data_IF_783591420652
#
_entry.id   IF_783591420652
#
_cell.length_a   1.000
_cell.length_b   1.000
_cell.length_c   1.000
_cell.angle_alpha   90.00
_cell.angle_beta   90.00
_cell.angle_gamma   90.00
#
_symmetry.space_group_name_H-M   'P 1'
#
loop_
_entity.id
_entity.type
_entity.pdbx_description
1 polymer ?
#
# COMPACT_ATOMS: atom_id res chain seq x y z
N UNK A 1 23.45 24.30 -17.31
CA UNK A 1 22.25 23.94 -16.84
C UNK A 1 21.54 23.67 -15.62
N UNK A 2 21.31 24.01 -15.05
CA UNK A 2 20.53 23.13 -13.55
C UNK A 2 20.12 22.11 -13.64
N UNK A 3 19.91 21.09 -12.89
CA UNK A 3 19.30 19.96 -12.53
C UNK A 3 17.54 20.43 -12.10
N UNK A 4 16.94 19.74 -13.56
CA UNK A 4 15.31 20.00 -13.09
C UNK A 4 15.27 19.70 -11.70
N UNK A 5 14.26 20.58 -11.09
CA UNK A 5 13.44 20.40 -10.05
C UNK A 5 13.10 18.94 -9.59
N UNK A 6 12.26 18.17 -10.41
CA UNK A 6 11.67 17.03 -10.41
C UNK A 6 13.59 15.93 -10.43
N UNK A 7 13.37 16.37 -11.10
CA UNK A 7 14.60 15.49 -11.12
C UNK A 7 15.66 15.46 -9.41
N UNK A 8 15.97 16.74 -8.88
CA UNK A 8 16.59 16.86 -7.73
C UNK A 8 16.09 16.36 -6.51
N UNK A 9 14.69 16.48 -6.58
CA UNK A 9 14.04 16.23 -5.21
C UNK A 9 13.06 14.67 -5.40
N UNK A 10 13.60 14.07 -6.61
CA UNK A 10 13.51 12.21 -6.85
C UNK A 10 14.80 12.00 -6.52
N UNK A 11 15.81 12.59 -6.64
CA UNK A 11 17.03 11.85 -6.25
C UNK A 11 16.95 12.25 -4.64
N UNK A 12 17.06 13.05 -3.91
CA UNK A 12 16.98 13.48 -3.00
C UNK A 12 16.02 12.28 -2.29
N UNK A 13 14.97 11.77 -2.70
CA UNK A 13 14.16 10.79 -2.07
C UNK A 13 14.39 9.77 -2.10
N UNK A 14 14.60 9.22 -3.35
CA UNK A 14 15.78 7.79 -3.25
C UNK A 14 16.88 7.73 -2.37
N UNK A 15 17.27 8.38 -2.05
CA UNK A 15 18.92 8.75 -1.18
C UNK A 15 18.06 8.58 0.69
N UNK A 16 16.96 9.08 1.02
CA UNK A 16 16.56 8.87 1.96
C UNK A 16 15.52 7.67 2.06
N UNK A 17 14.99 7.45 1.21
CA UNK A 17 14.35 6.06 1.39
C UNK A 17 15.21 4.96 1.75
N UNK A 18 16.52 5.01 1.14
CA UNK A 18 17.70 4.19 1.30
C UNK A 18 17.96 3.86 2.75
N UNK A 19 18.21 5.30 3.02
CA UNK A 19 19.48 5.44 4.26
C UNK A 19 18.50 5.66 6.05
N UNK A 20 17.25 5.97 5.50
CA UNK A 20 16.17 6.28 7.21
C UNK A 20 15.00 5.54 6.95
N UNK A 21 14.83 4.26 6.29
CA UNK A 21 13.70 3.68 6.41
C UNK A 21 12.69 3.85 5.64
N UNK A 22 12.60 5.60 5.51
CA UNK A 22 11.05 6.42 5.34
C UNK A 22 10.19 5.83 3.81
N UNK A 23 9.26 6.09 4.37
CA UNK A 23 8.13 5.19 2.74
C UNK A 23 7.85 6.85 1.90
N UNK A 24 8.33 5.93 0.47
CA UNK A 24 8.57 6.81 -0.44
C UNK A 24 7.10 7.94 -0.56
N UNK A 25 5.80 7.26 -0.47
CA UNK A 25 4.59 7.84 -0.75
C UNK A 25 4.66 8.99 0.89
N UNK A 26 4.99 9.20 1.65
CA UNK A 26 4.97 10.09 2.27
C UNK A 26 5.89 11.45 2.37
N UNK A 27 7.27 10.66 1.88
CA UNK A 27 8.08 11.74 1.12
C UNK A 27 7.82 12.46 0.12
N UNK A 28 6.60 11.96 -0.91
CA UNK A 28 5.90 12.53 -2.08
C UNK A 28 5.02 13.40 -1.57
N UNK A 29 4.68 13.10 -0.10
CA UNK A 29 3.38 14.29 -0.01
C UNK A 29 3.99 15.24 1.30
N UNK A 30 5.57 15.41 0.91
CA UNK A 30 5.84 16.50 2.42
C UNK A 30 5.67 17.78 1.71
N UNK A 31 5.40 18.81 2.66
CA UNK A 31 5.60 20.44 1.98
C UNK A 31 6.43 20.66 1.38
N UNK A 32 7.80 19.86 1.17
CA UNK A 32 8.93 20.43 0.53
C UNK A 32 8.26 20.07 -0.89
N UNK A 33 7.40 19.24 -1.39
CA UNK A 33 7.27 18.96 -2.86
C UNK A 33 5.80 19.92 -3.53
N UNK A 34 5.10 20.55 -2.33
CA UNK A 34 3.87 21.46 -2.57
C UNK A 34 4.13 22.19 -3.42
N UNK A 35 5.74 23.18 -3.26
CA UNK A 35 6.42 23.77 -4.23
C UNK A 35 6.58 23.75 -5.24
N UNK A 36 6.78 22.51 -5.62
CA UNK A 36 6.75 22.19 -7.19
C UNK A 36 5.42 22.21 -8.03
N UNK A 37 5.94 22.85 -9.55
CA UNK A 37 4.57 22.82 -10.73
C UNK A 37 3.78 21.14 -10.44
N UNK A 38 2.68 21.26 -10.81
CA UNK A 38 1.63 19.84 -10.92
C UNK A 38 2.25 19.37 -11.74
N UNK A 39 3.25 19.57 -13.24
CA UNK A 39 4.08 18.39 -13.62
C UNK A 39 5.68 18.15 -13.26
N UNK A 40 5.88 18.89 -12.45
CA UNK A 40 7.60 18.60 -11.49
C UNK A 40 6.80 17.83 -10.77
N UNK A 41 5.46 18.03 -10.01
CA UNK A 41 5.18 17.02 -9.04
C UNK A 41 4.96 15.35 -9.26
N UNK A 42 4.25 15.29 -10.34
CA UNK A 42 3.62 14.15 -11.75
C UNK A 42 5.32 13.45 -11.48
N UNK A 43 6.19 14.26 -12.62
CA UNK A 43 7.56 13.53 -13.04
C UNK A 43 8.49 13.24 -11.68
N UNK A 44 8.51 13.95 -10.53
CA UNK A 44 9.15 13.17 -9.41
C UNK A 44 8.40 12.06 -8.60
N UNK A 45 7.01 12.11 -8.63
CA UNK A 45 6.30 11.16 -8.20
C UNK A 45 7.20 9.50 -9.06
N UNK A 46 6.52 9.75 -10.76
CA UNK A 46 6.67 8.52 -11.69
C UNK A 46 8.45 8.09 -11.61
N UNK A 47 9.38 9.43 -11.06
CA UNK A 47 10.68 8.56 -11.17
C UNK A 47 11.09 7.91 -9.92
N UNK A 48 10.61 8.78 -8.60
CA UNK A 48 10.51 7.80 -7.54
C UNK A 48 9.90 6.38 -7.15
N UNK A 49 8.70 6.21 -7.71
CA UNK A 49 8.36 5.19 -7.82
C UNK A 49 8.25 4.05 -8.94
N UNK A 50 8.76 4.71 -9.58
CA UNK A 50 9.40 3.53 -10.86
C UNK A 50 10.50 3.06 -10.52
N UNK A 51 11.72 4.04 -9.71
CA UNK A 51 13.06 3.56 -9.52
C UNK A 51 12.83 2.13 -8.86
N UNK A 52 11.95 2.89 -7.53
CA UNK A 52 11.66 1.50 -6.58
C UNK A 52 10.83 0.28 -7.00
N UNK A 53 10.46 0.63 -7.45
CA UNK A 53 9.24 -0.73 -8.95
C UNK A 53 9.89 -1.54 -9.35
N UNK A 54 10.96 -1.00 -10.10
CA UNK A 54 12.34 -1.68 -11.26
C UNK A 54 13.16 -2.00 -10.39
N UNK A 55 13.45 -2.14 -9.17
CA UNK A 55 15.07 -1.64 -9.04
C UNK A 55 16.05 -2.67 -9.16
N UNK A 56 15.70 -4.07 -9.20
CA UNK A 56 16.40 -5.10 -9.66
C UNK A 56 16.32 -5.57 -10.74
N UNK A 57 15.22 -5.08 -12.02
CA UNK A 57 16.11 -5.08 -13.04
C UNK A 57 16.96 -3.68 -13.65
N UNK A 58 16.68 -2.42 -13.06
CA UNK A 58 17.38 -1.75 -13.17
C UNK A 58 19.01 -2.02 -13.12
N UNK A 59 19.17 -2.20 -11.90
CA UNK A 59 20.50 -2.58 -11.24
C UNK A 59 21.14 -4.02 -11.86
N UNK A 60 20.26 -4.97 -12.22
CA UNK A 60 20.76 -5.53 -13.39
C UNK A 60 21.46 -5.47 -15.23
N UNK A 61 20.63 -4.05 -15.39
CA UNK A 61 20.64 -3.86 -16.63
C UNK A 61 22.21 -3.14 -16.69
N UNK A 62 22.34 -1.81 -15.47
CA UNK A 62 23.12 -1.84 -15.14
C UNK A 62 24.69 -2.33 -14.59
N UNK A 63 24.74 -2.80 -14.08
CA UNK A 63 25.55 -4.17 -14.21
C UNK A 63 26.19 -4.57 -15.15
N UNK A 64 25.33 -5.08 -16.24
CA UNK A 64 25.29 -5.55 -17.55
C UNK A 64 26.21 -4.11 -18.56
N UNK A 65 26.11 -2.78 -18.14
CA UNK A 65 27.07 -1.96 -18.36
C UNK A 65 27.98 -1.44 -18.01
N UNK A 66 28.07 -1.69 -16.58
CA UNK A 66 29.26 -1.11 -15.90
C UNK A 66 30.71 -2.21 -16.37
N UNK A 67 31.77 -1.13 -15.67
CA UNK A 67 32.76 -2.15 -15.33
C UNK A 67 33.29 -1.79 -13.87
N UNK A 68 32.12 -2.12 -13.20
CA UNK A 68 32.39 -2.00 -11.75
C UNK A 68 31.18 -2.50 -11.24
N UNK A 69 31.68 -3.63 -10.29
CA UNK A 69 30.35 -3.64 -9.42
C UNK A 69 29.42 -2.77 -8.99
N UNK A 70 28.20 -2.89 -8.98
CA UNK A 70 27.32 -1.92 -8.15
C UNK A 70 26.88 -1.47 -6.85
N UNK A 71 26.96 -2.77 -5.76
CA UNK A 71 27.58 -2.50 -4.80
C UNK A 71 28.74 -1.86 -3.91
N UNK A 72 29.99 -1.58 -5.03
CA UNK A 72 30.94 -0.41 -4.69
C UNK A 72 30.45 0.85 -4.73
N UNK A 73 29.98 1.02 -5.38
CA UNK A 73 29.43 2.66 -5.63
C UNK A 73 28.90 3.47 -4.40
N UNK A 74 29.10 4.30 -4.46
CA UNK A 74 28.94 5.36 -3.48
C UNK A 74 27.34 5.14 -4.20
N UNK A 75 26.17 5.65 -2.64
CA UNK A 75 25.03 5.62 -3.06
C UNK A 75 23.78 6.54 -3.91
N UNK A 76 24.75 7.78 -3.51
CA UNK A 76 24.51 8.66 -5.03
C UNK A 76 24.81 8.56 -6.11
N UNK A 77 25.77 8.60 -6.63
CA UNK A 77 26.21 7.48 -7.57
C UNK A 77 25.24 6.38 -8.45
N UNK A 78 24.61 5.47 -7.57
CA UNK A 78 24.07 4.42 -7.46
C UNK A 78 22.66 4.53 -8.03
N UNK A 79 21.89 5.78 -7.34
CA UNK A 79 20.86 6.45 -7.29
C UNK A 79 20.46 7.11 -8.68
N UNK A 80 21.52 8.01 -8.88
CA UNK A 80 21.53 8.79 -10.10
C UNK A 80 21.66 8.18 -11.70
N UNK A 81 22.30 6.57 -11.39
CA UNK A 81 22.38 5.57 -12.47
C UNK A 81 20.93 5.16 -12.77
N UNK A 82 20.82 4.69 -11.01
CA UNK A 82 19.03 4.18 -11.75
C UNK A 82 17.97 5.14 -12.02
N UNK A 83 18.01 6.15 -11.90
CA UNK A 83 16.83 7.16 -12.07
C UNK A 83 17.52 7.99 -13.85
N UNK A 84 18.53 7.47 -14.31
CA UNK A 84 18.96 7.22 -15.71
C UNK A 84 18.55 6.30 -16.51
N UNK A 85 18.62 5.20 -16.20
CA UNK A 85 18.34 3.97 -16.48
C UNK A 85 16.95 3.89 -16.76
N UNK A 86 16.19 4.34 -15.62
CA UNK A 86 14.58 4.41 -15.14
C UNK A 86 14.04 5.43 -16.75
N UNK A 87 14.76 6.76 -16.85
CA UNK A 87 14.01 7.34 -17.71
C UNK A 87 14.72 6.95 -18.70
N UNK A 88 15.73 6.34 -19.32
CA UNK A 88 15.68 5.95 -20.15
C UNK A 88 15.05 4.64 -21.35
N UNK A 89 14.75 3.63 -20.20
CA UNK A 89 13.84 2.40 -20.96
C UNK A 89 12.54 2.62 -20.56
N UNK A 90 12.06 3.46 -19.54
CA UNK A 90 10.34 3.28 -18.96
C UNK A 90 9.65 5.07 -20.09
N UNK A 91 10.28 5.88 -20.06
CA UNK A 91 10.13 7.33 -20.25
C UNK A 91 10.13 7.53 -21.03
N UNK A 92 9.53 7.07 -22.56
CA UNK A 92 9.59 7.08 -24.20
C UNK A 92 9.62 9.04 -24.61
N UNK A 93 8.71 9.57 -23.73
CA UNK A 93 8.76 11.28 -24.31
C UNK A 93 9.96 11.96 -23.39
N UNK A 94 10.99 11.18 -22.72
CA UNK A 94 12.02 11.84 -21.49
C UNK A 94 13.43 11.71 -23.33
N UNK A 95 13.91 12.75 -23.70
CA UNK A 95 14.80 12.56 -24.77
C UNK A 95 16.55 11.85 -23.51
N UNK A 96 16.89 10.85 -24.29
CA UNK A 96 18.00 10.24 -23.74
C UNK A 96 19.17 11.16 -23.50
N UNK A 97 19.25 11.92 -24.39
CA UNK A 97 20.29 13.00 -24.16
C UNK A 97 20.09 13.66 -22.64
N UNK A 98 19.24 13.68 -22.25
CA UNK A 98 18.50 15.01 -21.34
C UNK A 98 18.37 13.83 -19.98
N UNK A 99 18.04 12.92 -20.23
CA UNK A 99 18.42 11.62 -19.01
C UNK A 99 19.79 11.70 -18.67
N UNK A 100 20.60 11.36 -19.40
CA UNK A 100 21.96 11.25 -19.10
C UNK A 100 22.55 12.15 -18.75
N UNK A 101 22.29 13.43 -19.17
CA UNK A 101 23.32 14.97 -18.78
C UNK A 101 22.76 15.22 -17.38
N UNK A 102 21.32 15.17 -16.92
CA UNK A 102 20.88 15.31 -15.59
C UNK A 102 21.36 14.36 -14.42
N UNK A 103 21.51 13.30 -15.13
CA UNK A 103 22.46 12.10 -13.93
C UNK A 103 23.36 12.22 -13.60
N UNK A 104 24.48 12.94 -14.50
CA UNK A 104 25.56 13.18 -14.36
C UNK A 104 25.78 14.64 -13.74
N UNK A 105 24.83 15.63 -13.72
CA UNK A 105 24.78 16.80 -13.53
C UNK A 105 24.37 16.73 -11.39
N UNK A 106 23.61 15.27 -11.76
CA UNK A 106 22.93 14.81 -9.99
C UNK A 106 24.04 14.39 -9.02
N UNK A 107 25.35 13.42 -10.07
CA UNK A 107 26.36 13.48 -9.20
C UNK A 107 27.27 14.55 -8.86
N UNK A 108 26.82 15.27 -9.83
CA UNK A 108 28.56 16.54 -9.87
C UNK A 108 27.52 17.60 -8.27
N UNK A 109 26.35 17.43 -8.49
CA UNK A 109 25.79 18.71 -7.54
C UNK A 109 26.00 17.72 -5.99
N UNK A 110 26.08 16.30 -6.04
CA UNK A 110 26.08 14.84 -4.33
C UNK A 110 27.60 15.50 -4.54
N UNK A 111 28.61 16.05 -4.98
CA UNK A 111 30.16 16.26 -4.84
C UNK A 111 31.30 14.77 -5.50
N UNK A 112 30.63 14.06 -6.20
CA UNK A 112 31.12 12.58 -6.52
C UNK A 112 31.29 13.39 -8.19
N UNK A 113 32.64 14.20 -8.53
CA UNK A 113 32.74 14.56 -9.51
C UNK A 113 33.34 13.72 -9.93
N UNK A 114 34.35 13.07 -9.79
CA UNK A 114 35.26 12.07 -10.26
C UNK A 114 34.20 10.96 -11.31
N UNK A 115 32.83 10.67 -10.62
CA UNK A 115 32.17 9.26 -10.79
C UNK A 115 31.26 10.01 -12.18
N UNK A 116 31.14 11.54 -12.56
CA UNK A 116 30.83 11.53 -14.18
C UNK A 116 31.09 11.44 -15.15
N UNK A 117 32.42 10.85 -15.52
CA UNK A 117 32.39 10.14 -16.74
C UNK A 117 31.81 8.72 -16.76
N UNK A 118 32.17 7.63 -16.07
CA UNK A 118 31.54 6.51 -15.26
C UNK A 118 30.10 6.57 -15.52
N UNK A 119 29.24 7.55 -14.89
CA UNK A 119 27.82 7.42 -15.42
C UNK A 119 27.37 8.16 -16.41
N UNK A 120 27.68 8.88 -17.36
CA UNK A 120 27.98 9.44 -18.62
C UNK A 120 28.04 7.80 -19.40
N UNK A 121 28.96 7.32 -19.22
CA UNK A 121 29.66 5.90 -20.16
C UNK A 121 28.67 4.61 -19.94
N UNK A 122 28.11 4.74 -18.76
CA UNK A 122 27.36 3.41 -18.53
C UNK A 122 25.79 3.37 -18.98
N UNK A 123 25.82 4.61 -18.43
CA UNK A 123 23.83 5.51 -19.01
C UNK A 123 24.01 5.13 -20.43
N UNK A 124 24.86 5.33 -21.52
CA UNK A 124 24.85 5.21 -23.04
C UNK A 124 24.73 4.28 -22.92
N UNK A 125 25.70 3.29 -22.54
CA UNK A 125 25.74 1.63 -22.75
C UNK A 125 24.29 1.34 -22.53
N UNK A 126 23.76 1.80 -21.37
CA UNK A 126 22.33 0.64 -21.15
C UNK A 126 21.06 1.60 -22.33
N UNK A 127 21.06 2.86 -23.13
CA UNK A 127 20.43 3.03 -23.60
C UNK A 127 20.90 2.31 -25.23
N UNK A 128 21.29 1.60 -25.50
CA UNK A 128 21.73 1.23 -26.66
C UNK A 128 21.16 -0.06 -26.80
N UNK A 129 20.54 -0.85 -25.34
CA UNK A 129 20.26 -1.95 -25.67
C UNK A 129 18.88 -2.34 -25.71
N UNK A 130 18.00 -1.35 -26.46
CA UNK A 130 16.86 -1.41 -26.37
C UNK A 130 15.32 -1.58 -25.52
N UNK A 131 14.44 -1.50 -25.40
CA UNK A 131 13.20 -2.07 -24.75
C UNK A 131 12.60 -3.27 -25.14
N UNK A 132 12.40 -4.30 -24.44
CA UNK A 132 11.81 -5.42 -24.37
C UNK A 132 10.41 -5.26 -23.67
N UNK A 133 9.49 -5.84 -24.23
CA UNK A 133 7.74 -6.16 -23.36
C UNK A 133 8.09 -6.81 -22.41
N UNK A 134 8.45 -6.35 -21.53
CA UNK A 134 8.72 -6.53 -19.85
C UNK A 134 7.51 -7.63 -19.29
N UNK A 135 6.09 -7.18 -19.47
CA UNK A 135 5.28 -7.18 -18.69
C UNK A 135 4.74 -9.05 -19.91
N UNK A 136 5.64 -8.74 -20.75
CA UNK A 136 5.20 -9.95 -21.70
C UNK A 136 5.29 -11.55 -21.57
N UNK A 137 7.40 -10.77 -21.18
CA UNK A 137 8.37 -11.88 -20.17
C UNK A 137 7.99 -12.16 -18.51
N UNK A 138 7.13 -11.09 -18.02
CA UNK A 138 6.34 -11.60 -16.94
C UNK A 138 5.64 -12.67 -16.55
N UNK A 139 4.53 -12.49 -17.61
CA UNK A 139 3.72 -13.71 -17.86
C UNK A 139 4.02 -14.57 -18.63
N UNK A 140 4.98 -14.88 -19.28
CA UNK A 140 5.82 -16.12 -19.45
C UNK A 140 6.81 -16.65 -18.61
N UNK A 141 7.06 -16.47 -17.76
CA UNK A 141 8.00 -16.84 -16.57
C UNK A 141 7.52 -18.03 -16.33
N UNK A 142 8.88 -19.34 -16.58
CA UNK A 142 8.33 -21.10 -16.29
C UNK A 142 8.40 -21.13 -14.84
N UNK A 143 9.02 -20.44 -14.26
CA UNK A 143 9.64 -20.77 -12.37
C UNK A 143 9.60 -19.44 -11.67
N UNK A 144 9.89 -19.53 -10.51
CA UNK A 144 10.01 -18.42 -9.83
C UNK A 144 10.96 -17.58 -9.66
N UNK A 145 12.45 -18.33 -10.06
CA UNK A 145 13.51 -16.84 -10.63
C UNK A 145 13.67 -16.35 -12.12
N UNK A 146 13.00 -16.69 -12.85
CA UNK A 146 12.67 -16.34 -13.55
C UNK A 146 11.54 -15.12 -13.79
N UNK A 147 10.93 -15.87 -13.42
CA UNK A 147 9.35 -14.73 -12.70
C UNK A 147 9.85 -13.53 -11.91
N UNK A 148 10.73 -13.93 -11.05
CA UNK A 148 11.13 -12.99 -10.06
C UNK A 148 11.96 -11.79 -10.50
N UNK A 149 13.32 -12.40 -11.43
CA UNK A 149 13.95 -11.45 -12.15
C UNK A 149 13.42 -10.35 -13.01
N UNK A 150 12.36 -11.04 -13.93
CA UNK A 150 11.94 -10.47 -14.95
C UNK A 150 10.71 -9.32 -14.09
N UNK A 151 10.45 -9.81 -12.98
CA UNK A 151 9.13 -8.67 -12.47
C UNK A 151 9.95 -7.96 -11.38
N UNK A 152 11.31 -7.95 -11.48
CA UNK A 152 12.13 -7.68 -10.53
C UNK A 152 11.34 -7.14 -8.52
N UNK A 153 11.40 -8.33 -8.68
CA UNK A 153 11.08 -8.89 -7.06
C UNK A 153 12.10 -9.90 -6.33
N UNK A 154 12.10 -10.05 -5.27
CA UNK A 154 12.76 -10.62 -3.97
C UNK A 154 12.50 -12.34 -4.64
N UNK A 155 13.49 -12.99 -5.00
CA UNK A 155 13.23 -14.40 -5.57
C UNK A 155 12.56 -14.77 -3.78
N UNK A 156 12.69 -14.86 -2.92
CA UNK A 156 12.17 -15.45 -1.84
C UNK A 156 10.83 -15.54 -1.81
N UNK A 157 10.53 -14.06 -2.06
CA UNK A 157 8.80 -13.85 -1.92
C UNK A 157 8.05 -14.50 -2.82
N UNK A 158 8.32 -14.48 -4.11
CA UNK A 158 7.76 -14.88 -5.55
C UNK A 158 7.84 -16.82 -4.96
N UNK A 159 8.80 -16.62 -4.40
CA UNK A 159 8.88 -18.75 -4.37
C UNK A 159 7.57 -19.02 -3.55
N UNK A 160 8.15 -17.73 -2.08
CA UNK A 160 6.40 -18.30 -0.75
C UNK A 160 5.33 -17.92 -2.00
N UNK A 161 5.20 -17.16 -3.00
CA UNK A 161 4.01 -16.71 -3.65
C UNK A 161 3.40 -17.94 -4.07
N UNK A 162 4.10 -18.58 -5.18
CA UNK A 162 3.79 -19.31 -6.33
C UNK A 162 3.63 -20.58 -4.80
N UNK A 163 4.31 -21.07 -4.28
CA UNK A 163 3.93 -22.10 -3.13
C UNK A 163 2.43 -21.88 -2.47
N UNK A 164 2.10 -20.63 -2.07
CA UNK A 164 0.43 -20.34 -1.50
C UNK A 164 -0.49 -20.44 -2.59
N UNK A 165 -0.14 -19.50 -3.96
CA UNK A 165 -1.35 -18.93 -4.73
C UNK A 165 -1.00 -19.54 -6.27
N UNK A 166 -0.09 -20.69 -6.04
CA UNK A 166 0.34 -20.98 -7.56
C UNK A 166 0.53 -20.13 -8.29
N UNK A 167 1.25 -20.76 -9.34
CA UNK A 167 2.05 -19.95 -10.21
C UNK A 167 1.30 -18.40 -11.29
N UNK A 168 0.49 -19.12 -11.62
CA UNK A 168 -0.31 -18.14 -12.48
C UNK A 168 -1.05 -17.12 -11.59
N UNK A 169 -1.59 -17.08 -10.31
CA UNK A 169 -2.02 -16.08 -9.59
C UNK A 169 -0.55 -15.15 -8.88
N UNK A 170 0.34 -15.85 -8.80
CA UNK A 170 1.77 -15.12 -8.41
C UNK A 170 2.15 -14.13 -9.75
N UNK A 171 2.28 -14.73 -10.77
CA UNK A 171 2.03 -13.96 -12.26
C UNK A 171 1.25 -12.49 -12.42
N UNK A 172 -0.03 -12.87 -11.64
CA UNK A 172 -1.18 -11.69 -12.00
C UNK A 172 -0.62 -10.72 -10.95
N UNK A 173 0.19 -10.67 -9.36
CA UNK A 173 0.39 -10.26 -7.99
C UNK A 173 1.99 -9.35 -8.91
N UNK A 174 2.54 -10.01 -9.41
CA UNK A 174 3.48 -9.82 -9.92
C UNK A 174 3.63 -8.15 -10.78
N UNK A 175 2.38 -8.61 -11.90
CA UNK A 175 2.28 -7.96 -13.07
C UNK A 175 1.69 -6.85 -12.74
N UNK A 176 0.73 -6.52 -11.27
CA UNK A 176 -0.04 -5.62 -10.34
C UNK A 176 1.02 -5.01 -10.24
N UNK A 177 2.07 -5.14 -8.89
CA UNK A 177 2.41 -4.66 -8.52
C UNK A 177 3.75 -3.84 -9.25
N UNK A 178 3.84 -4.27 -10.33
CA UNK A 178 4.90 -3.09 -11.45
C UNK A 178 3.76 -1.96 -12.11
N UNK A 179 2.39 -1.83 -12.58
CA UNK A 179 1.73 -1.34 -12.46
C UNK A 179 2.05 -0.30 -11.67
N UNK A 180 1.30 1.04 -12.27
CA UNK A 180 0.52 2.15 -11.54
C UNK A 180 -0.66 1.82 -11.41
N UNK A 181 -0.83 1.79 -9.39
CA UNK A 181 -2.00 1.53 -9.39
C UNK A 181 -3.07 3.23 -9.33
N UNK A 182 -4.14 2.86 -10.13
CA UNK A 182 -5.18 3.99 -9.83
C UNK A 182 -5.76 4.04 -8.55
N UNK A 183 -6.11 5.13 -8.43
CA UNK A 183 -7.09 5.69 -7.26
C UNK A 183 -8.23 5.43 -6.88
N UNK A 184 -8.34 5.03 -6.07
CA UNK A 184 -9.49 4.59 -4.90
C UNK A 184 -10.32 5.43 -4.33
N UNK A 185 -11.63 6.03 -4.46
CA UNK A 185 -12.29 6.86 -3.72
C UNK A 185 -13.43 6.04 -2.62
N UNK A 186 -14.12 6.48 -1.65
CA UNK A 186 -14.74 6.38 -1.19
C UNK A 186 -15.82 8.02 -1.16
N UNK A 187 -17.39 8.05 -1.38
CA UNK A 187 -18.08 8.80 -1.45
C UNK A 187 -18.29 9.12 0.01
N UNK A 188 -18.55 9.89 0.77
CA UNK A 188 -19.43 9.99 2.03
C UNK A 188 -20.67 10.65 2.31
N UNK A 189 -20.88 11.66 1.44
CA UNK A 189 -21.87 12.26 1.24
C UNK A 189 -22.66 12.15 -0.25
N UNK A 190 -23.74 13.41 -0.44
CA UNK A 190 -24.24 13.40 -1.62
C UNK A 190 -23.68 13.82 -2.46
N UNK A 191 -22.64 13.66 -2.60
CA UNK A 191 -21.53 14.41 -4.01
C UNK A 191 -21.93 13.31 -4.99
N UNK A 192 -22.07 13.79 -5.91
CA UNK A 192 -22.64 13.17 -7.02
C UNK A 192 -21.34 12.77 -8.37
N UNK A 193 -21.05 12.14 -8.97
CA UNK A 193 -20.11 11.58 -9.89
C UNK A 193 -19.80 13.23 -10.87
N UNK A 194 -21.31 13.68 -11.02
CA UNK A 194 -21.31 15.12 -11.72
C UNK A 194 -20.70 16.54 -11.34
N UNK A 195 -20.83 16.25 -9.85
CA UNK A 195 -20.38 17.70 -9.33
C UNK A 195 -18.45 17.33 -9.66
N UNK A 196 -17.99 15.91 -9.34
CA UNK A 196 -17.08 15.93 -9.47
C UNK A 196 -16.03 15.98 -10.66
N UNK A 197 -17.00 15.79 -11.38
CA UNK A 197 -16.23 16.15 -13.11
C UNK A 197 -16.28 17.07 -13.28
N UNK A 198 -17.11 18.15 -12.76
CA UNK A 198 -17.25 19.54 -13.30
C UNK A 198 -15.74 20.06 -12.67
N UNK A 199 -15.72 19.62 -11.51
CA UNK A 199 -13.87 19.49 -11.51
C UNK A 199 -12.85 19.72 -11.99
N UNK A 200 -12.91 18.96 -12.76
CA UNK A 200 -12.09 18.04 -14.01
C UNK A 200 -11.55 16.75 -13.07
N UNK A 201 -12.08 15.97 -12.68
CA UNK A 201 -12.14 14.67 -12.20
C UNK A 201 -13.02 13.78 -12.81
N UNK A 202 -12.61 12.83 -13.56
CA UNK A 202 -13.10 11.62 -14.23
C UNK A 202 -13.20 10.52 -13.40
N UNK A 203 -14.26 9.69 -13.16
CA UNK A 203 -14.38 8.64 -12.79
C UNK A 203 -15.00 7.38 -13.25
N UNK A 204 -14.81 6.33 -12.59
CA UNK A 204 -15.66 5.10 -13.33
C UNK A 204 -16.26 4.64 -11.68
N UNK A 205 -17.11 3.76 -12.00
CA UNK A 205 -17.60 2.58 -10.81
C UNK A 205 -16.70 2.06 -10.26
N UNK A 206 -16.75 1.53 -9.11
CA UNK A 206 -16.07 0.80 -8.23
C UNK A 206 -16.14 -0.58 -8.74
N UNK A 207 -15.47 -1.63 -8.55
CA UNK A 207 -15.27 -2.52 -9.48
C UNK A 207 -15.45 -4.00 -8.24
N UNK A 208 -15.71 -3.67 -6.58
CA UNK A 208 -15.23 -4.33 -5.56
C UNK A 208 -17.05 -4.14 -4.97
N UNK A 209 -17.10 -2.54 -4.60
CA UNK A 209 -18.13 -1.78 -3.31
C UNK A 209 -18.75 -0.68 -4.56
N UNK A 210 -20.30 -0.73 -4.59
CA UNK A 210 -20.65 0.21 -5.34
C UNK A 210 -21.00 1.85 -4.53
N UNK A 211 -20.42 1.96 -3.61
CA UNK A 211 -20.16 2.94 -2.95
C UNK A 211 -18.96 3.58 -3.33
N UNK A 212 -17.37 2.82 -3.97
CA UNK A 212 -15.86 3.00 -4.31
C UNK A 212 -16.37 3.71 -5.88
N UNK A 213 -15.11 4.51 -6.27
CA UNK A 213 -15.09 5.42 -7.35
C UNK A 213 -13.71 4.81 -7.29
N UNK A 214 -13.31 4.97 -9.05
CA UNK A 214 -12.42 4.73 -9.66
C UNK A 214 -11.25 6.02 -10.37
N UNK A 215 -11.08 6.51 -9.95
CA UNK A 215 -10.05 7.85 -10.63
C UNK A 215 -9.50 7.72 -12.00
N UNK A 216 -9.86 8.49 -13.21
CA UNK A 216 -9.36 7.32 -14.10
C UNK A 216 -8.44 9.10 -14.77
N UNK A 217 -8.51 10.35 -14.12
CA UNK A 217 -7.92 11.35 -14.59
C UNK A 217 -8.36 12.82 -13.57
N UNK A 218 -7.81 13.71 -13.58
CA UNK A 218 -7.52 14.68 -12.52
C UNK A 218 -7.20 14.42 -11.30
N UNK A 219 -7.09 15.49 -10.66
CA UNK A 219 -6.91 15.96 -9.16
C UNK A 219 -7.76 15.74 -8.21
N UNK A 220 -8.44 14.35 -7.64
CA UNK A 220 -8.94 14.22 -6.01
C UNK A 220 -8.50 15.36 -5.15
N UNK A 221 -7.20 15.39 -5.09
CA UNK A 221 -7.18 16.16 -3.97
C UNK A 221 -7.09 17.95 -4.03
N UNK A 222 -7.34 17.88 -4.88
CA UNK A 222 -7.79 19.70 -5.16
C UNK A 222 -9.02 20.18 -5.28
N UNK A 223 -10.10 18.92 -4.96
CA UNK A 223 -11.05 19.51 -5.25
C UNK A 223 -11.77 19.26 -3.34
N UNK A 224 -12.92 20.23 -3.59
CA UNK A 224 -13.20 21.14 -2.11
C UNK A 224 -14.09 19.47 -1.31
N UNK A 225 -14.21 19.20 -2.04
CA UNK A 225 -14.82 17.81 -1.25
C UNK A 225 -14.01 16.95 -0.34
N UNK A 226 -12.74 16.69 -1.09
CA UNK A 226 -11.40 15.69 -0.38
C UNK A 226 -11.22 16.75 0.57
N UNK A 227 -10.99 17.73 0.78
CA UNK A 227 -10.62 18.84 1.68
C UNK A 227 -11.25 19.46 3.08
N UNK A 228 -12.85 19.14 2.56
CA UNK A 228 -14.09 19.12 3.41
C UNK A 228 -14.18 17.61 3.81
N UNK A 229 -13.36 16.34 3.45
CA UNK A 229 -13.03 15.24 4.15
C UNK A 229 -14.72 14.65 3.97
N UNK A 230 -15.56 15.14 2.40
CA UNK A 230 -16.88 14.38 2.23
C UNK A 230 -16.61 13.19 0.97
N UNK A 231 -15.08 13.10 0.93
CA UNK A 231 -14.22 12.00 0.29
C UNK A 231 -13.16 11.77 0.77
N UNK A 232 -12.89 10.24 0.52
CA UNK A 232 -11.57 10.24 1.47
C UNK A 232 -10.96 8.69 0.48
N UNK A 233 -9.85 9.03 0.14
CA UNK A 233 -8.51 8.12 -0.74
C UNK A 233 -8.43 6.59 -0.03
N UNK A 234 -9.21 5.65 -0.95
CA UNK A 234 -9.06 4.05 0.08
C UNK A 234 -9.28 3.32 -0.65
N UNK A 235 -8.01 2.57 -1.15
CA UNK A 235 -8.62 0.90 -1.68
C UNK A 235 -10.17 0.35 -1.52
N UNK A 236 -10.21 -0.59 -2.71
CA UNK A 236 -12.05 -1.17 -2.43
C UNK A 236 -11.89 -1.98 -1.39
N UNK A 237 -10.82 -2.92 -1.30
CA UNK A 237 -10.41 -3.82 -0.05
C UNK A 237 -10.61 -3.48 1.60
N UNK A 238 -9.33 -2.28 1.55
CA UNK A 238 -10.09 -1.49 2.90
C UNK A 238 -11.43 -1.25 3.19
N UNK A 239 -11.74 -0.64 1.90
CA UNK A 239 -13.16 -0.34 2.20
C UNK A 239 -13.98 -1.51 3.09
N UNK A 240 -13.72 -2.54 2.03
CA UNK A 240 -14.17 -4.18 2.36
C UNK A 240 -14.49 -4.33 4.08
N UNK A 241 -13.29 -4.08 4.19
CA UNK A 241 -12.69 -4.34 5.75
C UNK A 241 -13.55 -3.51 6.80
N UNK A 242 -13.68 -2.39 6.17
CA UNK A 242 -14.25 -1.61 7.34
C UNK A 242 -16.03 -2.13 7.23
N UNK A 243 -16.06 -2.23 6.11
CA UNK A 243 -18.03 -2.57 6.05
C UNK A 243 -17.85 -4.00 7.19
N UNK A 244 -17.35 -4.83 6.59
CA UNK A 244 -17.72 -6.70 7.94
C UNK A 244 -17.35 -5.52 8.93
N UNK A 245 -16.85 -5.02 9.75
CA UNK A 245 -17.14 -4.33 11.26
C UNK A 245 -18.65 -4.44 11.37
N UNK A 246 -19.46 -4.02 10.68
CA UNK A 246 -20.74 -3.31 10.78
C UNK A 246 -20.94 -2.79 11.56
N UNK A 247 -22.51 -2.56 12.10
CA UNK A 247 -22.94 -1.47 13.18
C UNK A 247 -22.66 -1.87 14.73
N UNK A 248 -22.63 -0.95 15.30
CA UNK A 248 -22.42 -0.82 16.80
C UNK A 248 -22.64 0.46 17.78
N UNK A 249 -22.44 0.31 18.86
CA UNK A 249 -23.13 1.24 19.65
C UNK A 249 -21.60 2.12 20.12
N UNK A 250 -20.40 1.09 20.70
CA UNK A 250 -18.91 1.48 21.13
C UNK A 250 -18.34 0.61 19.76
N UNK A 251 -17.30 0.62 19.19
CA UNK A 251 -16.02 0.19 18.01
C UNK A 251 -15.05 0.95 18.70
N UNK A 252 -14.02 0.00 18.62
CA UNK A 252 -12.70 0.53 18.37
C UNK A 252 -12.02 0.01 17.42
N UNK A 253 -11.18 0.70 16.62
CA UNK A 253 -10.19 0.64 15.85
C UNK A 253 -9.00 1.19 16.12
N UNK A 254 -8.14 -0.45 16.59
CA UNK A 254 -7.21 -0.70 17.61
C UNK A 254 -5.46 0.02 17.13
N UNK A 255 -5.63 0.50 15.46
CA UNK A 255 -4.65 0.36 14.78
C UNK A 255 -4.77 1.73 13.67
N UNK A 256 -5.65 2.53 14.10
CA UNK A 256 -6.06 3.57 13.49
C UNK A 256 -5.47 4.89 11.89
N UNK A 257 -4.65 4.93 12.43
CA UNK A 257 -4.04 5.97 11.57
C UNK A 257 -3.59 5.47 10.11
N UNK A 258 -3.44 5.91 9.39
CA UNK A 258 -4.39 7.58 9.07
C UNK A 258 -5.37 7.80 9.26
N UNK A 259 -6.39 6.91 8.91
CA UNK A 259 -7.97 6.93 9.70
C UNK A 259 -8.88 7.01 8.47
N UNK A 260 -8.60 6.33 7.58
CA UNK A 260 -9.75 6.27 6.70
C UNK A 260 -10.58 5.12 6.94
N UNK A 261 -10.35 4.41 7.24
CA UNK A 261 -11.25 3.32 8.34
C UNK A 261 -12.25 3.85 9.37
N UNK A 262 -11.59 4.16 9.92
CA UNK A 262 -12.10 5.22 11.25
C UNK A 262 -12.98 5.82 10.78
N UNK A 263 -13.20 6.60 9.73
CA UNK A 263 -13.64 8.07 9.36
C UNK A 263 -14.94 6.87 8.60
N UNK A 264 -14.77 5.73 7.77
CA UNK A 264 -16.03 4.84 7.00
C UNK A 264 -16.82 4.60 8.50
N UNK A 265 -16.42 4.18 9.71
CA UNK A 265 -16.59 3.28 10.67
C UNK A 265 -17.40 4.34 11.34
N UNK A 266 -17.05 5.41 11.42
CA UNK A 266 -17.57 6.39 12.03
C UNK A 266 -19.50 7.44 11.41
N UNK A 267 -18.80 7.27 10.21
CA UNK A 267 -19.84 7.65 9.42
C UNK A 267 -21.40 6.60 9.15
N UNK A 268 -20.68 5.51 9.46
CA UNK A 268 -21.97 4.43 9.07
C UNK A 268 -22.57 4.20 10.55
N UNK A 269 -22.05 4.76 11.41
CA UNK A 269 -22.53 4.69 12.83
C UNK A 269 -22.62 5.49 13.39
N UNK A 270 -23.41 6.85 13.14
CA UNK A 270 -23.69 8.00 13.72
C UNK A 270 -23.48 8.37 15.14
N UNK A 271 -24.70 7.50 16.07
CA UNK A 271 -24.78 7.34 17.03
C UNK A 271 -23.81 6.76 18.09
N UNK A 272 -22.76 5.84 17.18
CA UNK A 272 -22.09 4.94 17.90
C UNK A 272 -20.94 5.70 18.93
N UNK A 273 -20.24 5.31 19.54
CA UNK A 273 -18.90 5.97 19.61
C UNK A 273 -17.67 5.31 19.60
N UNK A 274 -16.88 5.62 18.71
CA UNK A 274 -15.69 4.80 17.70
C UNK A 274 -14.48 5.99 18.37
N UNK A 275 -13.75 4.84 19.21
CA UNK A 275 -12.15 4.85 19.38
C UNK A 275 -11.24 4.46 18.79
N UNK A 276 -10.81 5.27 18.07
CA UNK A 276 -9.73 5.40 17.41
C UNK A 276 -8.13 5.33 18.28
N UNK A 277 -7.11 4.41 18.17
CA UNK A 277 -6.23 4.15 18.70
C UNK A 277 -4.88 4.25 18.01
N UNK A 278 -4.19 5.01 18.04
CA UNK A 278 -2.75 4.64 17.15
C UNK A 278 -1.31 5.04 18.04
N UNK A 279 -0.30 3.74 18.15
CA UNK A 279 0.88 4.20 18.64
C UNK A 279 1.71 5.38 18.86
N UNK A 280 1.94 6.33 18.11
CA UNK A 280 2.57 7.13 17.64
C UNK A 280 2.20 8.51 18.04
N UNK A 281 2.21 9.76 19.49
CA UNK A 281 1.17 10.46 19.24
C UNK A 281 1.37 11.66 18.14
N UNK A 282 2.18 11.44 16.93
CA UNK A 282 2.75 12.14 16.10
C UNK A 282 1.49 11.88 14.74
N UNK A 283 1.34 10.71 15.08
CA UNK A 283 0.17 10.16 13.91
C UNK A 283 -1.14 10.29 14.77
N UNK A 284 -1.35 10.23 15.78
CA UNK A 284 -2.36 10.35 16.36
C UNK A 284 -3.24 11.63 16.30
N UNK A 285 -1.99 12.55 16.28
CA UNK A 285 -2.53 14.10 15.86
C UNK A 285 -3.00 13.76 14.50
N UNK A 286 -2.27 13.73 13.69
CA UNK A 286 -2.97 13.71 12.19
C UNK A 286 -4.18 12.76 12.12
N UNK A 287 -4.51 12.10 12.49
CA UNK A 287 -5.77 10.91 12.33
C UNK A 287 -6.74 11.82 13.11
N UNK A 288 -6.51 12.18 14.02
CA UNK A 288 -7.68 13.27 14.60
C UNK A 288 -8.13 14.67 13.99
N UNK A 289 -6.72 15.15 13.32
CA UNK A 289 -6.61 16.25 12.17
C UNK A 289 -7.92 15.89 11.35
N UNK A 290 -7.71 14.98 10.62
CA UNK A 290 -8.20 14.18 9.48
C UNK A 290 -9.70 13.60 9.93
N UNK A 291 -10.27 13.45 10.98
CA UNK A 291 -11.11 12.63 11.77
C UNK A 291 -11.93 13.59 12.44
N UNK A 292 -12.57 15.16 11.98
CA UNK A 292 -13.27 15.66 13.11
C UNK A 292 -14.20 15.46 12.82
N UNK A 293 -15.11 13.80 12.96
CA UNK A 293 -16.51 13.82 13.65
C UNK A 293 -16.88 13.64 14.99
N UNK A 294 -17.62 13.94 15.41
CA UNK A 294 -18.20 14.63 16.30
C UNK A 294 -18.28 12.68 17.43
N UNK A 295 -18.39 11.62 16.82
CA UNK A 295 -18.55 10.47 17.36
C UNK A 295 -16.98 9.77 17.30
N UNK A 296 -15.93 10.50 16.56
CA UNK A 296 -14.30 9.71 16.98
C UNK A 296 -13.73 10.66 18.59
N UNK A 297 -13.38 9.45 18.72
CA UNK A 297 -12.16 9.73 19.86
C UNK A 297 -10.69 9.40 20.01
N UNK A 298 -9.89 9.80 19.82
CA UNK A 298 -8.34 9.53 19.16
C UNK A 298 -7.62 9.10 20.72
N UNK A 299 -7.09 8.22 20.36
CA UNK A 299 -6.59 7.88 21.75
C UNK A 299 -5.06 6.95 21.46
N UNK A 300 -4.10 7.90 21.85
CA UNK A 300 -2.83 7.74 21.68
C UNK A 300 -1.79 6.60 22.63
N UNK A 301 -2.12 4.98 22.40
CA UNK A 301 -1.55 4.17 23.00
C UNK A 301 -1.46 3.06 22.06
N UNK A 302 -0.70 2.34 23.43
CA UNK A 302 -0.40 0.55 22.61
C UNK A 302 -1.30 -0.67 22.26
N UNK A 303 -1.50 -1.07 21.54
CA UNK A 303 -3.09 -1.89 21.22
C UNK A 303 -2.22 -3.25 21.48
N UNK A 304 -1.17 -3.61 21.75
CA UNK A 304 -0.38 -5.01 22.66
C UNK A 304 -1.10 -4.69 23.51
N UNK A 305 -1.58 -3.47 24.82
CA UNK A 305 -2.16 -3.25 26.09
C UNK A 305 -3.33 -2.06 25.64
N UNK A 306 -4.54 -2.53 25.81
CA UNK A 306 -5.32 -2.14 25.60
C UNK A 306 -5.29 -0.84 27.04
N UNK A 307 -5.65 0.57 26.73
CA UNK A 307 -5.71 1.39 28.02
C UNK A 307 -7.35 1.32 28.80
N UNK A 308 -7.97 0.53 28.43
CA UNK A 308 -9.87 0.54 29.04
C UNK A 308 -9.83 -1.01 29.95
N UNK A 309 -10.60 0.13 31.20
CA UNK A 309 -10.84 -1.01 32.29
C UNK A 309 -11.14 -2.62 31.96
N UNK A 310 -11.68 -3.74 32.30
CA UNK A 310 -12.20 -5.05 31.85
C UNK A 310 -13.62 -4.70 31.65
N UNK A 311 -14.14 -3.89 32.26
CA UNK A 311 -15.17 -3.62 32.64
C UNK A 311 -16.35 -2.07 31.29
N UNK A 312 -15.44 -1.78 30.72
CA UNK A 312 -15.49 -0.85 29.45
C UNK A 312 -15.17 -1.89 28.14
N UNK A 313 -16.18 -2.50 27.57
CA UNK A 313 -16.19 -3.53 26.58
C UNK A 313 -17.00 -2.84 24.88
N UNK A 314 -16.35 -3.02 23.82
CA UNK A 314 -16.65 -2.83 23.11
C UNK A 314 -17.71 -3.85 22.04
N UNK A 315 -18.75 -3.56 21.38
CA UNK A 315 -19.32 -4.21 20.49
C UNK A 315 -18.83 -4.55 19.46
N UNK A 316 -18.13 -3.96 18.79
CA UNK A 316 -17.27 -4.38 17.64
C UNK A 316 -16.10 -3.22 17.74
N UNK A 317 -15.09 -4.72 17.02
CA UNK A 317 -13.84 -3.98 17.29
C UNK A 317 -12.95 -4.52 15.51
N UNK A 318 -11.84 -3.22 14.92
CA UNK A 318 -11.46 -3.73 14.22
C UNK A 318 -10.08 -3.68 14.69
N UNK A 319 -9.08 -4.54 14.62
CA UNK A 319 -7.58 -5.10 14.69
C UNK A 319 -7.18 -4.98 13.55
N UNK A 320 -7.03 -4.04 12.45
CA UNK A 320 -6.40 -3.25 10.91
C UNK A 320 -5.09 -3.32 11.38
N UNK A 321 -4.24 -4.37 11.78
CA UNK A 321 -2.66 -4.91 12.80
C UNK A 321 -1.82 -3.97 11.43
N UNK A 322 -0.50 -3.68 11.89
CA UNK A 322 0.53 -3.15 11.43
C UNK A 322 1.10 -4.57 10.77
N UNK A 323 1.47 -4.37 9.46
CA UNK A 323 1.98 -5.60 8.96
C UNK A 323 3.03 -5.22 7.86
N UNK A 324 3.42 -6.42 7.30
CA UNK A 324 4.34 -6.15 6.37
C UNK A 324 4.21 -5.27 4.95
N UNK A 325 2.60 -5.28 4.66
CA UNK A 325 2.20 -4.50 3.59
C UNK A 325 2.18 -5.24 1.97
N UNK A 326 2.82 -6.39 2.00
CA UNK A 326 2.95 -7.36 0.78
C UNK A 326 1.73 -7.47 -0.19
N UNK A 327 0.63 -6.86 0.20
CA UNK A 327 -0.53 -6.85 -0.73
C UNK A 327 -0.73 -5.31 -1.42
N UNK A 328 0.65 -4.56 -1.10
CA UNK A 328 0.70 -3.22 -1.59
C UNK A 328 1.50 -2.70 -2.30
N UNK A 329 2.34 -3.61 -2.35
CA UNK A 329 3.99 -3.09 -3.46
C UNK A 329 3.48 -2.56 -4.86
N UNK A 330 2.43 -2.06 -5.49
CA UNK A 330 2.18 -1.21 -6.15
C UNK A 330 2.16 -0.15 -5.67
N UNK A 331 2.22 0.50 -4.56
CA UNK A 331 1.64 1.61 -3.85
C UNK A 331 3.16 1.96 -2.69
N UNK A 332 3.84 0.87 -2.33
CA UNK A 332 4.35 1.11 -1.52
C UNK A 332 5.67 0.05 -2.02
N UNK A 333 6.16 0.32 -3.13
CA UNK A 333 7.04 -0.79 -3.86
C UNK A 333 8.49 -0.99 -2.96
N UNK A 334 9.56 0.41 -2.15
CA UNK A 334 10.24 0.00 -1.44
C UNK A 334 10.18 -1.32 -0.45
N UNK A 335 9.04 -1.41 0.20
CA UNK A 335 8.96 -2.74 1.19
C UNK A 335 9.50 -4.10 0.59
N UNK A 336 9.05 -4.46 -0.58
CA UNK A 336 9.85 -5.44 -1.28
C UNK A 336 11.36 -5.45 -0.97
N UNK A 337 12.16 -4.61 -1.07
CA UNK A 337 13.93 -4.51 -0.73
C UNK A 337 13.85 -3.90 0.71
N UNK A 338 13.56 -4.32 1.53
CA UNK A 338 13.52 -4.08 3.10
C UNK A 338 12.97 -5.32 4.09
N UNK A 339 11.82 -5.78 3.44
CA UNK A 339 11.36 -6.81 4.10
C UNK A 339 12.23 -8.28 3.92
N UNK A 340 12.53 -8.69 4.76
CA UNK A 340 13.02 -9.55 5.05
C UNK A 340 12.34 -11.43 5.50
N UNK A 341 12.64 -12.28 5.43
CA UNK A 341 11.98 -13.80 5.76
C UNK A 341 11.39 -13.69 7.63
N UNK A 342 12.54 -13.33 7.88
CA UNK A 342 12.63 -13.45 9.11
C UNK A 342 12.02 -12.28 9.82
N UNK A 343 11.64 -11.06 9.52
CA UNK A 343 11.01 -9.69 9.78
C UNK A 343 8.95 -10.82 10.17
N UNK A 344 8.69 -11.87 9.50
CA UNK A 344 7.51 -12.01 9.68
C UNK A 344 7.19 -12.40 10.76
N UNK A 345 8.16 -13.44 11.54
CA UNK A 345 8.16 -14.07 12.81
C UNK A 345 7.66 -12.88 14.15
N UNK A 346 8.41 -12.07 13.87
CA UNK A 346 8.04 -10.82 14.95
C UNK A 346 7.23 -9.86 14.84
N UNK A 347 6.63 -9.44 13.50
CA UNK A 347 5.29 -9.19 13.07
C UNK A 347 4.70 -10.09 13.27
N UNK A 348 4.21 -11.34 13.18
CA UNK A 348 3.13 -12.27 13.87
C UNK A 348 2.84 -12.20 15.22
N UNK A 349 4.14 -12.17 16.25
CA UNK A 349 4.39 -12.03 17.82
C UNK A 349 3.41 -10.63 18.26
N UNK A 350 3.68 -9.29 17.49
CA UNK A 350 3.23 -7.97 17.77
C UNK A 350 1.74 -8.23 17.46
N UNK A 351 1.23 -8.78 15.95
CA UNK A 351 -0.21 -8.89 15.76
C UNK A 351 -0.99 -9.70 16.63
N UNK A 352 -0.12 -11.08 16.63
CA UNK A 352 -1.08 -12.05 18.40
C UNK A 352 -1.30 -11.05 19.27
N UNK A 353 -0.38 -10.46 19.85
CA UNK A 353 -0.67 -9.73 20.84
C UNK A 353 -1.82 -8.79 20.59
N UNK A 354 -1.63 -8.18 20.03
CA UNK A 354 -2.39 -7.08 19.46
C UNK A 354 -4.17 -7.89 19.73
N UNK A 355 -4.05 -8.56 18.73
CA UNK A 355 -5.73 -9.76 18.49
C UNK A 355 -5.89 -10.40 20.32
N UNK A 356 -4.69 -10.60 21.03
CA UNK A 356 -5.45 -11.23 22.18
C UNK A 356 -5.80 -9.73 23.07
N UNK A 357 -5.47 -8.81 23.28
CA UNK A 357 -5.64 -7.24 24.12
C UNK A 357 -6.73 -7.30 23.32
N UNK A 358 -6.87 -7.32 22.33
CA UNK A 358 -8.73 -6.82 21.60
C UNK A 358 -9.56 -7.81 22.11
N UNK A 359 -9.18 -9.32 22.26
CA UNK A 359 -10.29 -10.25 23.00
C UNK A 359 -10.58 -9.98 24.36
N UNK A 360 -9.99 -9.38 24.90
CA UNK A 360 -10.03 -9.01 26.55
C UNK A 360 -11.35 -7.74 26.57
N UNK A 361 -11.51 -6.90 24.88
CA UNK A 361 -12.10 -5.93 25.57
C UNK A 361 -13.34 -5.97 24.77
N UNK A 362 -13.38 -7.40 24.18
CA UNK A 362 -14.73 -7.71 23.25
C UNK A 362 -15.98 -7.97 24.13
N UNK A 363 -17.14 -7.35 23.88
CA UNK A 363 -18.51 -8.33 25.13
C UNK A 363 -18.86 -9.17 23.96
N UNK A 364 -19.54 -10.46 25.14
CA UNK A 364 -20.69 -10.95 24.34
C UNK A 364 -21.60 -10.81 23.74
N UNK A 365 -20.93 -11.92 22.69
CA UNK A 365 -22.00 -11.36 21.55
C UNK A 365 -21.17 -10.64 20.54
N UNK A 366 -20.30 -9.71 21.00
CA UNK A 366 -19.45 -8.75 19.87
C UNK A 366 -18.95 -9.87 18.76
N UNK A 367 -18.58 -8.75 18.33
CA UNK A 367 -17.72 -8.54 16.90
C UNK A 367 -15.96 -8.46 16.52
N UNK A 368 -15.51 -8.88 16.24
CA UNK A 368 -14.41 -8.26 16.14
C UNK A 368 -13.89 -8.81 14.26
N UNK A 369 -12.89 -7.89 14.04
CA UNK A 369 -12.48 -8.38 12.66
C UNK A 369 -11.04 -7.80 12.43
N UNK A 370 -9.98 -9.11 12.41
CA UNK A 370 -8.58 -9.05 11.89
C UNK A 370 -8.27 -9.01 10.70
N UNK A 371 -7.59 -7.52 10.39
CA UNK A 371 -7.29 -7.76 9.22
C UNK A 371 -5.43 -7.02 9.22
N UNK A 372 -5.40 -7.44 8.02
CA UNK A 372 -3.89 -7.02 7.32
C UNK A 372 -3.99 -6.56 5.99
N UNK A 373 -3.20 -5.93 5.32
CA UNK A 373 -2.75 -5.64 4.07
C UNK A 373 -1.57 -6.98 3.64
N UNK A 374 -1.49 -7.50 4.07
CA UNK A 374 -0.15 -9.17 3.81
C UNK A 374 -1.03 -10.14 2.92
N UNK A 375 -0.49 -10.75 2.47
CA UNK A 375 0.00 -12.15 1.65
C UNK A 375 0.45 -12.87 2.52
N UNK A 376 0.79 -12.57 3.31
CA UNK A 376 1.94 -14.03 4.02
C UNK A 376 1.34 -14.58 5.27
N UNK A 377 1.37 -15.82 5.22
CA UNK A 377 0.27 -16.71 6.13
C UNK A 377 0.32 -16.65 7.61
N UNK A 378 2.04 -15.83 7.90
CA UNK A 378 2.24 -15.72 9.35
C UNK A 378 1.60 -14.42 9.48
N UNK A 379 1.25 -13.46 8.50
CA UNK A 379 0.10 -11.98 9.58
C UNK A 379 -0.93 -12.59 9.16
N UNK A 380 -1.21 -13.78 8.65
CA UNK A 380 -2.94 -13.95 8.23
C UNK A 380 -3.51 -14.97 9.28
N UNK A 381 -3.57 -16.33 8.59
CA UNK A 381 -3.99 -17.62 9.43
C UNK A 381 -3.69 -17.91 10.30
N UNK A 382 -2.21 -18.05 10.31
CA UNK A 382 -1.35 -18.02 11.85
C UNK A 382 -1.33 -17.03 12.92
N UNK A 383 -1.22 -15.96 12.66
CA UNK A 383 -2.23 -14.75 13.78
C UNK A 383 -3.58 -15.51 14.67
N UNK A 384 -4.57 -16.02 13.68
CA UNK A 384 -5.55 -15.83 13.57
C UNK A 384 -6.03 -17.79 15.01
N UNK A 385 -5.17 -18.30 14.28
CA UNK A 385 -5.20 -19.72 14.96
C UNK A 385 -4.41 -19.46 16.35
N UNK A 386 -3.08 -19.17 16.01
CA UNK A 386 -2.44 -18.53 17.76
C UNK A 386 -3.30 -17.72 18.30
N UNK A 387 -4.02 -16.94 18.35
CA UNK A 387 -4.72 -15.78 18.65
C UNK A 387 -6.05 -16.51 19.70
N UNK A 388 -6.54 -17.68 18.94
CA UNK A 388 -7.43 -18.31 19.21
C UNK A 388 -6.93 -19.64 20.06
N UNK A 389 -5.92 -19.92 20.32
CA UNK A 389 -5.28 -21.04 20.84
C UNK A 389 -5.43 -20.94 22.61
N UNK A 390 -6.41 -21.66 22.60
CA UNK A 390 -6.58 -21.36 24.43
C UNK A 390 -7.86 -20.43 24.74
N UNK A 391 -8.47 -20.34 23.96
CA UNK A 391 -9.62 -19.09 24.13
C UNK A 391 -10.78 -19.64 23.45
N UNK A 392 -11.39 -20.78 23.84
CA UNK A 392 -12.58 -21.21 23.52
C UNK A 392 -14.00 -20.31 23.45
N UNK A 393 -13.92 -19.50 23.99
CA UNK A 393 -15.03 -18.35 24.16
C UNK A 393 -15.21 -17.74 22.61
N UNK A 394 -14.04 -17.96 21.96
CA UNK A 394 -13.95 -17.10 20.59
C UNK A 394 -14.03 -18.28 19.82
N UNK A 395 -14.69 -17.81 18.26
CA UNK A 395 -15.05 -18.71 17.10
C UNK A 395 -14.34 -17.80 15.82
N UNK A 396 -14.37 -18.31 14.57
CA UNK A 396 -14.30 -17.17 13.67
C UNK A 396 -15.67 -17.82 13.15
N UNK A 397 -16.39 -16.50 12.19
CA UNK A 397 -17.37 -16.59 11.74
C UNK A 397 -16.80 -16.94 10.04
N UNK A 398 -17.89 -17.73 9.28
CA UNK A 398 -17.73 -17.48 8.07
C UNK A 398 -18.23 -16.48 7.37
N UNK A 399 -17.48 -15.78 6.83
CA UNK A 399 -17.40 -14.42 5.97
C UNK A 399 -18.17 -14.77 4.73
N UNK A 400 -18.65 -15.57 4.16
CA UNK A 400 -19.43 -16.07 3.06
C UNK A 400 -20.97 -15.36 2.76
N UNK A 401 -21.71 -15.52 4.16
CA UNK A 401 -22.83 -15.04 4.47
C UNK A 401 -23.14 -13.60 4.63
N UNK A 402 -21.41 -12.62 5.51
CA UNK A 402 -21.91 -11.66 5.64
C UNK A 402 -21.16 -10.78 4.17
N UNK A 403 -20.74 -11.07 3.34
CA UNK A 403 -20.31 -11.14 1.72
C UNK A 403 -21.77 -11.29 0.84
N UNK A 404 -22.31 -12.50 0.91
CA UNK A 404 -23.41 -12.77 -0.09
C UNK A 404 -24.98 -11.23 0.82
N UNK A 405 -24.60 -10.69 2.34
CA UNK A 405 -25.90 -9.70 2.08
C UNK A 405 -25.38 -8.46 1.96
N UNK A 406 -24.10 -8.50 2.16
CA UNK A 406 -23.19 -6.97 1.10
C UNK A 406 -23.72 -6.78 -0.34
N UNK A 407 -23.69 -8.39 -0.93
CA UNK A 407 -24.07 -8.35 -2.30
C UNK A 407 -25.92 -7.77 -2.83
N UNK A 408 -26.42 -8.71 -1.81
CA UNK A 408 -27.67 -8.76 -1.49
C UNK A 408 -28.39 -7.36 -1.17
N UNK A 409 -27.56 -6.68 -0.03
CA UNK A 409 -27.62 -4.90 -0.23
C UNK A 409 -27.58 -4.32 -1.13
N UNK A 410 -26.78 -4.82 -2.35
CA UNK A 410 -26.29 -4.10 -3.48
C UNK A 410 -25.15 -3.06 -2.86
N UNK A 411 -24.45 -3.39 -1.46
CA UNK A 411 -23.26 -2.55 -1.30
C UNK A 411 -22.21 -3.05 -1.90
N UNK A 412 -22.23 -4.54 -2.22
CA UNK A 412 -21.05 -5.44 -3.26
C UNK A 412 -21.16 -5.59 -4.59
N UNK A 413 -20.76 -4.87 -5.78
CA UNK A 413 -20.94 -5.42 -7.11
C UNK A 413 -20.06 -6.07 -7.35
N UNK A 414 -19.55 -7.04 -6.80
CA UNK A 414 -18.12 -8.31 -7.15
C UNK A 414 -19.09 -9.49 -7.37
N UNK A 415 -19.09 -10.39 -8.32
CA UNK A 415 -20.36 -11.67 -8.49
C UNK A 415 -19.78 -12.74 -7.91
N UNK A 416 -18.20 -12.73 -7.96
CA UNK A 416 -17.52 -14.12 -7.70
C UNK A 416 -17.28 -14.35 -6.20
N UNK A 417 -18.34 -14.18 -5.46
CA UNK A 417 -17.52 -14.33 -3.41
C UNK A 417 -16.99 -14.92 -3.33
N UNK A 418 -17.11 -16.50 -3.91
CA UNK A 418 -16.33 -17.44 -3.41
C UNK A 418 -14.56 -17.44 -4.37
N UNK A 419 -14.56 -16.38 -5.27
CA UNK A 419 -12.94 -15.61 -5.06
C UNK A 419 -12.16 -15.36 -4.27
N UNK A 420 -13.21 -14.49 -3.15
CA UNK A 420 -13.03 -13.53 -2.36
C UNK A 420 -12.77 -14.70 -0.54
N UNK A 421 -12.60 -15.58 -1.02
CA UNK A 421 -12.33 -16.76 0.17
C UNK A 421 -11.85 -17.16 0.46
N UNK A 422 -11.30 -17.66 1.83
CA UNK A 422 -10.15 -18.20 1.97
C UNK A 422 -10.33 -19.24 3.34
N UNK A 423 -10.77 -20.06 3.47
CA UNK A 423 -11.47 -20.80 4.07
C UNK A 423 -12.69 -20.20 4.52
N UNK A 424 -12.87 -19.74 5.65
CA UNK A 424 -14.20 -19.04 6.22
C UNK A 424 -13.65 -17.70 6.42
N UNK A 425 -12.61 -16.77 5.76
CA UNK A 425 -11.44 -15.46 6.00
C UNK A 425 -11.68 -15.19 4.59
N UNK A 426 -11.99 -13.86 4.73
CA UNK A 426 -11.81 -12.82 2.98
C UNK A 426 -10.16 -13.05 3.09
N UNK A 427 -9.66 -13.21 1.64
CA UNK A 427 -8.46 -12.87 0.51
C UNK A 427 -8.79 -12.23 -0.57
N UNK A 428 -8.50 -11.01 -0.29
CA UNK A 428 -7.95 -10.57 -2.00
C UNK A 428 -6.80 -10.70 -2.23
N UNK A 429 -6.31 -10.62 -3.87
CA UNK A 429 -5.32 -11.02 -4.60
C UNK A 429 -4.83 -10.09 -5.28
N UNK A 430 -4.14 -8.86 -5.69
CA UNK A 430 -3.75 -8.12 -6.58
C UNK A 430 -3.88 -8.87 -7.60
N UNK A 431 -4.26 -8.29 -8.70
CA UNK A 431 -4.10 -8.66 -10.14
C UNK A 431 -5.06 -9.63 -10.12
N UNK A 432 -5.42 -10.65 -9.54
CA UNK A 432 -6.51 -11.78 -9.23
C UNK A 432 -7.96 -10.39 -9.02
N UNK A 433 -8.09 -10.17 -8.09
CA UNK A 433 -9.30 -8.77 -7.78
C UNK A 433 -8.89 -7.70 -8.26
N UNK A 434 -9.78 -6.90 -8.10
CA UNK A 434 -9.66 -5.54 -8.68
C UNK A 434 -9.49 -4.48 -7.74
N UNK A 435 -8.19 -4.96 -6.86
CA UNK A 435 -8.38 -4.59 -5.60
C UNK A 435 -6.99 -4.48 -4.83
N UNK A 436 -6.37 -3.96 -3.88
CA UNK A 436 -4.98 -4.57 -3.24
C UNK A 436 -5.55 -5.52 -2.54
N UNK A 437 -4.22 -6.75 -1.99
CA UNK A 437 -4.16 -7.67 -1.05
C UNK A 437 -4.48 -7.28 0.06
N UNK A 438 -5.85 -7.92 0.98
CA UNK A 438 -5.84 -7.73 2.06
C UNK A 438 -6.55 -9.67 2.35
N UNK A 439 -6.02 -9.62 4.05
CA UNK A 439 -6.75 -10.53 4.57
C UNK A 439 -7.70 -9.82 5.72
N UNK A 440 -9.05 -10.83 5.93
CA UNK A 440 -9.72 -10.51 6.93
C UNK A 440 -10.53 -11.64 7.77
N UNK A 441 -10.38 -12.05 8.59
CA UNK A 441 -10.99 -12.59 9.40
C UNK A 441 -12.17 -12.00 11.01
N UNK A 442 -13.02 -12.89 10.86
CA UNK A 442 -14.20 -11.70 11.46
C UNK A 442 -14.25 -13.29 12.65
N UNK A 443 -14.46 -12.34 14.14
CA UNK A 443 -14.35 -13.71 15.33
C UNK A 443 -15.28 -12.92 16.03
N UNK A 444 -16.26 -13.67 16.48
CA UNK A 444 -17.14 -13.33 17.54
C UNK A 444 -16.79 -14.33 18.88
N UNK A 445 -17.40 -13.51 20.25
CA UNK A 445 -17.21 -13.56 21.51
C UNK A 445 -18.32 -14.37 21.69
N UNK A 446 -18.73 -15.36 22.49
CA UNK A 446 -19.70 -16.19 22.56
C UNK A 446 -20.24 -16.03 24.12
#
# INVERSE_FOLDING_TARGET
MAVSPARAVAFEILLRVEREESYAAELLHSARLAKLSSRDHGLATELVMGVLRWQSLLDRRLAAASSQQLERLDGEVLAALRLGAYQLQFLSRVPARAAIFESVELVKAARKRSAASFVNAVLRKTAAAGAEDIFAEIGKSPDSMTLAQNAAHPPWLVARWIEHYGLEATRQICIQDQTVPGAAIHIHGDESDADLAATGVQLSPGRLLSAARRVLSGDITATRAYREGRISIQDEASQLVALLVGRGERILDCCAAPGSKTALLARRNPRAKVFAMELHPHRARILQNLNRLPNVHVVAADARHLPFSLAFTFDRILADVPCSGTGTLARNPEIKWRLKAEDLHDLQSRQVAILKSAFAQLKIGGRLVYSTCSLEREENEAVVEAALDGAAEFRVIDLKRELEQLRESGEMCWKDIASLLAGPCLRTIPGVHPCEGFFAAMIERR
#
